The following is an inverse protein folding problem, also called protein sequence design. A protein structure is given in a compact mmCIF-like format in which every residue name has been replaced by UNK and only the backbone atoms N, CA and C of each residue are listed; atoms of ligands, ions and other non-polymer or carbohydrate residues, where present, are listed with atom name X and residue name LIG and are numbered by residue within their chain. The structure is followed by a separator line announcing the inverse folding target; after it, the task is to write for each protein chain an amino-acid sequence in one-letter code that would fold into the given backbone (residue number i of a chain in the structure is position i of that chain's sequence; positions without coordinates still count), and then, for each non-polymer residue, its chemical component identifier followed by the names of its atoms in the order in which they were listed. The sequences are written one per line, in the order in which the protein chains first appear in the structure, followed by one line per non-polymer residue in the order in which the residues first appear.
data_IF_385021569350
#
_entry.id   IF_385021569350
#
_cell.length_a   1.000
_cell.length_b   1.000
_cell.length_c   1.000
_cell.angle_alpha   90.00
_cell.angle_beta   90.00
_cell.angle_gamma   90.00
#
_symmetry.space_group_name_H-M   'P 1'
#
loop_
_entity.id
_entity.type
_entity.pdbx_description
1 polymer ?
#
# COMPACT_ATOMS: atom_id res chain seq x y z
N UNK A 1 -20.93 12.51 -20.57
CA UNK A 1 -21.10 12.84 -19.28
C UNK A 1 -21.19 11.15 -18.89
N UNK A 2 -22.31 10.98 -19.56
CA UNK A 2 -22.39 8.99 -19.58
C UNK A 2 -21.57 7.89 -19.45
N UNK A 3 -20.37 8.69 -21.14
CA UNK A 3 -18.74 8.17 -20.92
C UNK A 3 -18.04 7.83 -20.13
N UNK A 4 -17.99 9.05 -19.37
CA UNK A 4 -17.17 9.73 -18.34
C UNK A 4 -17.23 8.44 -17.30
N UNK A 5 -18.00 8.06 -16.88
CA UNK A 5 -19.30 7.27 -15.92
C UNK A 5 -18.82 5.54 -16.32
N UNK A 6 -18.86 5.35 -17.36
CA UNK A 6 -18.73 3.89 -18.56
C UNK A 6 -17.00 3.47 -17.94
N UNK A 7 -16.62 4.29 -18.74
CA UNK A 7 -15.10 4.71 -18.53
C UNK A 7 -14.46 4.03 -17.21
N UNK A 8 -14.92 5.18 -16.16
CA UNK A 8 -14.75 5.01 -14.75
C UNK A 8 -15.34 3.68 -14.34
N UNK A 9 -16.36 3.12 -14.86
CA UNK A 9 -16.70 1.65 -14.54
C UNK A 9 -15.84 0.61 -14.97
N UNK A 10 -15.41 0.94 -16.38
CA UNK A 10 -14.23 -0.37 -17.27
C UNK A 10 -13.08 -0.02 -16.04
N UNK A 11 -12.73 0.84 -15.85
CA UNK A 11 -11.15 0.93 -15.14
C UNK A 11 -11.35 0.19 -13.78
N UNK A 12 -12.31 0.20 -13.12
CA UNK A 12 -13.00 0.14 -11.32
C UNK A 12 -12.94 -1.63 -11.53
N UNK A 13 -13.56 -2.35 -13.02
CA UNK A 13 -13.52 -3.53 -13.77
C UNK A 13 -12.11 -4.25 -13.72
N UNK A 14 -11.15 -3.52 -14.08
CA UNK A 14 -9.75 -3.87 -15.04
C UNK A 14 -9.54 -4.07 -13.84
N UNK A 15 -9.63 -2.26 -12.24
CA UNK A 15 -8.70 -2.56 -11.61
C UNK A 15 -9.02 -3.95 -9.73
N UNK A 16 -10.53 -4.73 -10.05
CA UNK A 16 -10.40 -6.21 -9.42
C UNK A 16 -10.34 -7.06 -11.14
N UNK A 17 -9.95 -6.97 -11.77
CA UNK A 17 -9.55 -8.05 -12.78
C UNK A 17 -7.84 -8.29 -12.15
N UNK A 18 -7.25 -7.07 -12.10
CA UNK A 18 -5.94 -7.43 -11.74
C UNK A 18 -4.79 -7.57 -10.44
N UNK A 19 -6.41 -7.83 -9.42
CA UNK A 19 -6.45 -8.46 -8.17
C UNK A 19 -6.36 -9.72 -8.18
N UNK A 20 -7.25 -10.41 -9.46
CA UNK A 20 -7.63 -11.77 -9.47
C UNK A 20 -6.41 -12.78 -10.45
N UNK A 21 -5.12 -11.97 -11.00
CA UNK A 21 -4.43 -12.60 -11.55
C UNK A 21 -3.17 -12.92 -10.58
N UNK A 22 -2.56 -14.16 -10.84
CA UNK A 22 -1.29 -14.60 -10.54
C UNK A 22 -0.75 -13.51 -11.13
N UNK A 23 -0.17 -13.18 -10.08
CA UNK A 23 1.02 -11.65 -10.68
C UNK A 23 1.89 -11.32 -9.36
N UNK A 24 3.32 -10.94 -10.15
CA UNK A 24 4.37 -10.56 -9.69
C UNK A 24 3.85 -9.13 -8.94
N UNK A 25 3.79 -9.11 -6.86
CA UNK A 25 3.82 -8.16 -6.35
C UNK A 25 3.95 -6.48 -6.84
N UNK A 26 5.03 -6.72 -7.70
CA UNK A 26 5.81 -5.35 -8.20
C UNK A 26 4.47 -4.79 -9.04
N UNK A 27 4.20 -5.79 -10.26
CA UNK A 27 3.80 -5.54 -11.14
C UNK A 27 2.12 -5.22 -10.71
N UNK A 28 1.89 -5.94 -9.82
CA UNK A 28 0.72 -5.68 -9.07
C UNK A 28 0.01 -4.24 -9.19
N UNK A 29 1.26 -3.80 -8.44
CA UNK A 29 1.38 -2.17 -7.45
C UNK A 29 1.72 -1.18 -8.84
N UNK A 30 2.22 -1.84 -9.37
CA UNK A 30 2.30 -0.77 -10.82
C UNK A 30 1.14 -0.66 -11.45
N UNK A 31 0.24 -1.44 -12.17
CA UNK A 31 -0.61 -1.60 -13.03
C UNK A 31 -1.63 -1.00 -12.00
N UNK A 32 -1.88 -1.24 -10.35
CA UNK A 32 -3.20 -0.30 -9.94
C UNK A 32 -2.93 0.54 -9.95
N UNK A 33 -1.60 1.61 -9.41
CA UNK A 33 -0.91 2.97 -9.42
C UNK A 33 -1.65 3.35 -10.73
N UNK A 34 -1.23 2.75 -12.21
CA UNK A 34 -1.27 3.42 -13.15
C UNK A 34 -3.22 3.44 -13.34
N UNK A 35 -3.78 2.73 -12.78
CA UNK A 35 -5.49 2.27 -13.07
C UNK A 35 -6.10 3.13 -12.11
N UNK A 36 -5.81 3.63 -10.83
CA UNK A 36 -6.23 4.41 -9.91
C UNK A 36 -5.57 5.74 -10.39
N UNK A 37 -4.97 6.44 -10.89
CA UNK A 37 -4.70 7.37 -11.81
C UNK A 37 -4.97 7.89 -12.78
N UNK A 38 -5.79 7.33 -13.91
CA UNK A 38 -6.84 7.38 -14.83
C UNK A 38 -7.94 7.53 -14.07
N UNK A 39 -8.07 6.77 -13.40
CA UNK A 39 -9.96 6.72 -12.76
C UNK A 39 -9.92 8.08 -12.14
N UNK A 40 -8.76 8.39 -11.07
CA UNK A 40 -8.96 9.86 -10.17
C UNK A 40 -9.22 10.88 -11.30
N UNK A 41 -8.50 11.16 -12.30
CA UNK A 41 -9.12 11.80 -13.07
C UNK A 41 -9.91 12.19 -13.63
N UNK A 42 -10.36 11.02 -14.09
CA UNK A 42 -12.30 10.68 -14.89
C UNK A 42 -13.26 11.34 -13.51
N UNK A 43 -13.09 11.21 -12.28
CA UNK A 43 -13.81 11.09 -10.88
C UNK A 43 -13.75 12.78 -11.39
N UNK A 44 -12.68 13.18 -11.17
CA UNK A 44 -12.48 14.60 -11.12
C UNK A 44 -13.53 15.85 -12.27
N UNK A 45 -13.43 15.23 -12.95
CA UNK A 45 -14.53 15.34 -14.42
C UNK A 45 -16.00 15.09 -14.35
N UNK A 46 -16.48 14.28 -13.56
CA UNK A 46 -17.90 13.92 -13.17
C UNK A 46 -18.41 15.02 -12.33
N UNK A 47 -19.26 15.85 -13.05
CA UNK A 47 -19.86 16.57 -12.72
C UNK A 47 -21.69 16.68 -12.36
N UNK A 48 -22.47 17.03 -11.71
CA UNK A 48 -23.85 17.28 -11.75
C UNK A 48 -24.32 18.20 -13.06
N UNK A 49 -25.39 17.75 -13.63
CA UNK A 49 -26.44 17.28 -12.73
C UNK A 49 -26.52 15.58 -13.88
N UNK A 50 -26.48 14.54 -12.74
CA UNK A 50 -26.57 13.20 -13.52
C UNK A 50 -27.90 12.58 -13.74
N UNK A 51 -28.13 11.88 -15.11
CA UNK A 51 -29.10 10.98 -15.46
C UNK A 51 -29.63 10.02 -15.02
N UNK A 52 -30.58 8.88 -14.93
CA UNK A 52 -31.25 7.98 -14.13
C UNK A 52 -30.47 6.79 -14.68
N UNK A 53 -29.68 6.90 -15.58
CA UNK A 53 -28.46 6.21 -16.30
C UNK A 53 -27.00 6.34 -15.58
N UNK A 54 -26.98 7.66 -15.57
CA UNK A 54 -25.87 8.09 -14.81
C UNK A 54 -25.72 7.21 -13.25
N UNK A 55 -26.93 7.66 -12.72
CA UNK A 55 -27.01 7.43 -11.56
C UNK A 55 -26.91 5.68 -11.63
N UNK A 56 -27.74 4.99 -11.91
CA UNK A 56 -27.35 3.14 -12.11
C UNK A 56 -25.96 3.27 -12.45
N UNK A 57 -25.28 3.49 -13.13
CA UNK A 57 -23.73 3.35 -13.67
C UNK A 57 -23.05 3.86 -12.00
N UNK A 58 -23.41 4.99 -11.36
CA UNK A 58 -22.72 5.38 -10.14
C UNK A 58 -22.91 4.50 -9.03
N UNK A 59 -24.23 3.52 -8.99
CA UNK A 59 -24.35 2.58 -7.66
C UNK A 59 -23.61 1.58 -8.34
N UNK A 60 -23.83 0.87 -9.66
CA UNK A 60 -22.86 -0.44 -9.68
C UNK A 60 -21.70 0.07 -9.38
N UNK A 61 -20.93 1.19 -9.53
CA UNK A 61 -19.33 1.24 -9.16
C UNK A 61 -19.38 1.61 -7.81
N UNK A 62 -20.20 1.64 -6.84
CA UNK A 62 -19.56 2.12 -5.52
C UNK A 62 -19.83 0.51 -5.12
N UNK A 63 -21.17 -0.13 -5.93
CA UNK A 63 -20.52 -2.06 -5.31
C UNK A 63 -19.52 -2.36 -5.35
N UNK A 64 -18.83 -2.23 -6.52
CA UNK A 64 -17.36 -3.09 -6.77
C UNK A 64 -16.35 -2.32 -6.09
N UNK A 65 -16.47 -1.09 -5.83
CA UNK A 65 -15.47 -0.23 -4.71
C UNK A 65 -15.48 -0.73 -3.48
N UNK A 66 -16.71 -1.53 -3.22
CA UNK A 66 -16.88 -2.14 -1.96
C UNK A 66 -16.25 -3.37 -1.58
N UNK A 67 -16.18 -4.11 -3.22
CA UNK A 67 -15.31 -5.47 -3.35
C UNK A 67 -13.65 -5.02 -3.29
N UNK A 68 -13.30 -3.78 -4.16
CA UNK A 68 -11.92 -3.23 -4.22
C UNK A 68 -11.44 -3.16 -3.17
N UNK A 69 -11.70 -2.17 -2.36
CA UNK A 69 -11.29 -1.73 -0.86
C UNK A 69 -10.59 -2.59 0.05
N UNK A 70 -10.91 -3.97 0.48
CA UNK A 70 -10.69 -4.81 1.27
C UNK A 70 -9.26 -5.85 0.85
N UNK A 71 -9.38 -5.73 -0.40
CA UNK A 71 -8.14 -5.97 -1.43
C UNK A 71 -7.31 -4.96 -1.42
N UNK A 72 -7.42 -3.61 -2.10
CA UNK A 72 -6.20 -2.55 -1.63
C UNK A 72 -5.57 -2.41 -0.31
N UNK A 73 -6.76 -2.79 0.76
CA UNK A 73 -6.72 -2.32 2.29
C UNK A 73 -5.21 -3.74 2.46
N UNK A 74 -5.51 -5.01 2.09
CA UNK A 74 -5.17 -6.13 2.51
C UNK A 74 -3.45 -5.80 1.63
N UNK A 75 -3.32 -5.50 0.48
CA UNK A 75 -1.70 -5.21 -0.25
C UNK A 75 -1.09 -3.76 0.83
N UNK A 76 -1.87 -3.18 0.75
CA UNK A 76 -0.83 -1.95 1.99
C UNK A 76 -0.73 -2.35 2.87
N UNK A 77 -1.53 -3.01 3.56
CA UNK A 77 -0.97 -3.48 4.92
C UNK A 77 0.22 -4.68 4.80
N UNK A 78 -0.11 -5.40 3.76
CA UNK A 78 1.34 -6.33 3.66
C UNK A 78 2.59 -5.36 2.96
N UNK A 79 2.62 -4.26 2.01
CA UNK A 79 3.46 -3.38 2.19
C UNK A 79 3.93 -2.70 3.39
N UNK A 80 3.10 -2.52 4.62
CA UNK A 80 3.40 -1.34 5.76
C UNK A 80 4.19 -2.68 6.95
N UNK A 81 4.02 -3.56 6.46
CA UNK A 81 4.33 -4.86 7.61
C UNK A 81 6.00 -5.24 6.91
N UNK A 82 5.86 -5.23 5.38
CA UNK A 82 7.19 -5.71 4.76
C UNK A 82 8.48 -4.61 5.32
N UNK A 83 8.26 -2.79 5.41
CA UNK A 83 8.69 -1.64 5.90
C UNK A 83 8.98 -2.07 7.10
N UNK A 84 8.38 -2.57 8.13
CA UNK A 84 8.53 -2.25 9.42
C UNK A 84 9.50 -3.51 9.88
N UNK A 85 9.25 -4.85 9.03
CA UNK A 85 10.08 -5.93 8.68
C UNK A 85 11.82 -5.84 8.40
N UNK A 86 12.20 -4.69 7.64
CA UNK A 86 13.08 -4.52 7.19
C UNK A 86 13.86 -3.51 7.94
N UNK A 87 12.81 -2.56 8.69
CA UNK A 87 13.41 -1.31 9.53
C UNK A 87 13.94 -2.69 10.94
N UNK A 88 13.37 -3.39 11.44
CA UNK A 88 13.44 -4.31 12.85
C UNK A 88 14.96 -5.00 12.31
N UNK A 89 15.15 -5.26 11.25
CA UNK A 89 16.37 -6.24 10.93
C UNK A 89 17.52 -5.22 10.64
N UNK A 90 17.74 -4.08 10.69
CA UNK A 90 18.47 -3.22 10.94
C UNK A 90 18.62 -3.03 12.16
N UNK A 91 18.13 -2.57 12.84
CA UNK A 91 17.75 -2.08 14.59
C UNK A 91 18.73 -3.80 14.91
N UNK A 92 18.45 -4.91 14.51
CA UNK A 92 18.96 -6.03 15.31
C UNK A 92 19.96 -6.55 14.85
N UNK A 93 20.56 -6.00 13.50
CA UNK A 93 22.25 -5.89 12.98
C UNK A 93 22.87 -4.88 13.90
N UNK A 94 22.33 -3.92 13.63
CA UNK A 94 23.42 -2.69 15.15
C UNK A 94 23.36 -3.09 15.97
N UNK A 95 22.41 -3.93 16.66
CA UNK A 95 22.44 -4.52 18.57
C UNK A 95 23.52 -5.27 18.41
N UNK A 96 23.47 -6.03 17.39
CA UNK A 96 24.54 -7.65 17.56
C UNK A 96 26.05 -7.48 16.92
N UNK A 97 25.81 -5.89 15.94
CA UNK A 97 27.82 -5.79 16.00
C UNK A 97 27.99 -4.87 16.94
N UNK A 98 27.04 -4.14 17.94
CA UNK A 98 27.87 -3.12 19.00
C UNK A 98 27.18 -4.14 20.45
N UNK A 99 27.68 -5.25 20.71
CA UNK A 99 27.28 -5.54 21.99
C UNK A 99 28.18 -4.98 22.94
N UNK A 100 29.16 -4.62 23.13
CA UNK A 100 30.50 -4.06 23.88
C UNK A 100 30.10 -2.06 23.90
N UNK A 101 29.17 -1.84 23.40
CA UNK A 101 29.04 0.01 23.27
C UNK A 101 28.57 0.33 25.03
N UNK A 102 27.87 -0.35 25.54
CA UNK A 102 27.21 -0.36 26.94
C UNK A 102 28.55 -0.62 27.78
N UNK A 103 29.56 -1.16 28.03
CA UNK A 103 30.50 -1.61 28.29
C UNK A 103 31.83 -0.86 28.55
N UNK A 104 31.65 -0.17 27.37
CA UNK A 104 32.78 1.45 27.27
C UNK A 104 32.49 2.80 28.08
N UNK A 105 30.95 2.56 28.91
CA UNK A 105 30.86 3.92 29.75
C UNK A 105 30.83 3.78 31.20
N UNK A 106 31.49 2.19 31.56
CA UNK A 106 31.58 2.41 32.71
C UNK A 106 33.04 2.05 33.53
N UNK A 107 33.94 3.31 33.40
CA UNK A 107 35.03 3.66 34.10
C UNK A 107 36.14 2.04 34.36
N UNK A 108 36.96 2.12 33.19
CA UNK A 108 37.88 1.59 33.18
C UNK A 108 38.57 0.47 34.68
N UNK A 109 38.28 0.72 35.90
CA UNK A 109 39.41 0.28 36.88
C UNK A 109 39.53 -1.22 37.02
N UNK A 110 40.50 -1.48 36.35
CA UNK A 110 41.68 -2.70 36.69
C UNK A 110 42.24 -2.80 37.58
N UNK A 111 41.90 -3.49 38.48
CA UNK A 111 41.82 -3.63 40.09
C UNK A 111 43.30 -4.74 39.64
N UNK A 112 45.02 -3.88 39.79
CA UNK A 112 46.30 -5.01 39.64
C UNK A 112 45.89 -4.72 41.00
N UNK A 113 45.95 -6.26 41.69
CA UNK A 113 46.02 -6.62 42.94
C UNK A 113 46.80 -8.01 43.33
N UNK A 114 48.14 -8.01 42.85
CA UNK A 114 49.06 -9.01 43.22
C UNK A 114 49.73 -8.54 44.56
N UNK A 115 49.84 -10.04 45.49
CA UNK A 115 50.22 -10.34 46.86
C UNK A 115 48.97 -9.80 48.04
#
# INVERSE_FOLDING_TARGET
MTGDLAACLELTEALLSEFHKEQPRETLIQNVHRLLDRRGALLAAIKPPFSAEAQLLGRKIMDLDKQLKPLMQKTLSGIRNDIQQAAKKKTSMKQYINPYQSLQLNDGRFYDRKR
#
